data_IF_302977408060
#
_entry.id   IF_302977408060
#
_cell.length_a   1.000
_cell.length_b   1.000
_cell.length_c   1.000
_cell.angle_alpha   90.00
_cell.angle_beta   90.00
_cell.angle_gamma   90.00
#
_symmetry.space_group_name_H-M   'P 1'
#
loop_
_entity.id
_entity.type
_entity.pdbx_description
1 polymer ?
#
# COMPACT_ATOMS: atom_id res chain seq x y z
N UNK A 1 -4.92 -38.58 -3.97
CA UNK A 1 -4.38 -38.67 -4.98
C UNK A 1 -4.90 -38.07 -6.49
N UNK A 2 -6.70 -38.14 -6.24
CA UNK A 2 -7.24 -37.65 -7.58
C UNK A 2 -7.38 -36.17 -6.96
N UNK A 3 -7.54 -35.96 -6.04
CA UNK A 3 -7.48 -34.54 -5.77
C UNK A 3 -6.21 -33.17 -6.08
N UNK A 4 -4.97 -34.23 -5.49
CA UNK A 4 -3.40 -33.74 -5.87
C UNK A 4 -3.74 -33.20 -7.88
N UNK A 5 -4.43 -34.24 -8.24
CA UNK A 5 -3.90 -34.18 -9.75
C UNK A 5 -4.79 -32.61 -10.59
N UNK A 6 -6.01 -33.00 -9.90
CA UNK A 6 -6.83 -31.51 -9.87
C UNK A 6 -6.12 -30.24 -9.69
N UNK A 7 -5.79 -30.32 -8.44
CA UNK A 7 -4.84 -29.08 -7.72
C UNK A 7 -3.92 -28.98 -9.30
N UNK A 8 -2.75 -29.25 -9.39
CA UNK A 8 -1.75 -29.47 -9.97
C UNK A 8 -2.15 -29.15 -11.57
N UNK A 9 -3.07 -29.32 -11.91
CA UNK A 9 -3.96 -29.18 -13.06
C UNK A 9 -4.81 -27.84 -13.37
N UNK A 10 -5.39 -27.59 -12.45
CA UNK A 10 -6.02 -26.15 -12.20
C UNK A 10 -4.71 -25.27 -11.89
N UNK A 11 -3.83 -25.23 -11.39
CA UNK A 11 -2.18 -24.39 -10.89
C UNK A 11 -1.94 -24.45 -11.64
N UNK A 12 -2.47 -24.88 -13.48
CA UNK A 12 -1.49 -24.66 -14.81
C UNK A 12 -1.71 -23.02 -14.72
N UNK A 13 -0.11 -22.61 -14.70
CA UNK A 13 0.29 -20.98 -14.30
C UNK A 13 -0.23 -20.06 -15.75
N UNK A 14 -1.39 -19.55 -15.67
CA UNK A 14 -1.32 -18.21 -16.54
C UNK A 14 -0.16 -17.47 -16.63
N UNK A 15 0.26 -17.64 -17.65
CA UNK A 15 1.79 -17.17 -18.41
C UNK A 15 1.71 -16.06 -17.85
N UNK A 16 3.23 -15.29 -17.21
CA UNK A 16 3.14 -14.16 -16.55
C UNK A 16 3.31 -13.13 -17.53
N UNK A 17 2.69 -12.44 -16.93
CA UNK A 17 2.80 -10.93 -18.32
C UNK A 17 3.50 -10.64 -18.68
N UNK A 18 3.55 -9.73 -19.82
CA UNK A 18 4.48 -9.33 -20.68
C UNK A 18 5.56 -8.25 -20.14
N UNK A 19 4.16 -7.53 -19.12
CA UNK A 19 4.73 -6.60 -18.45
C UNK A 19 5.51 -7.26 -17.13
N UNK A 20 5.48 -8.33 -16.56
CA UNK A 20 5.93 -9.28 -15.53
C UNK A 20 7.42 -9.41 -15.98
N UNK A 21 7.48 -9.69 -17.07
CA UNK A 21 8.51 -10.14 -17.80
C UNK A 21 9.57 -8.90 -18.23
N UNK A 22 8.84 -8.05 -18.64
CA UNK A 22 9.69 -6.74 -19.65
C UNK A 22 9.30 -5.71 -18.45
N UNK A 23 9.17 -5.65 -17.30
CA UNK A 23 8.48 -4.77 -16.56
C UNK A 23 9.51 -4.08 -16.04
N UNK A 24 10.59 -4.69 -15.78
CA UNK A 24 11.93 -4.32 -14.97
C UNK A 24 13.02 -3.56 -16.31
N UNK A 25 13.23 -4.78 -17.28
CA UNK A 25 14.00 -3.51 -18.67
C UNK A 25 13.08 -1.82 -18.87
N UNK A 26 12.18 -2.25 -19.34
CA UNK A 26 11.15 -1.01 -19.72
C UNK A 26 11.70 -0.21 -18.36
N UNK A 27 11.15 -0.43 -17.26
CA UNK A 27 11.39 1.12 -16.22
C UNK A 27 12.36 1.19 -16.00
N UNK A 28 13.43 0.24 -16.28
CA UNK A 28 14.87 0.60 -16.36
C UNK A 28 15.12 1.51 -17.21
N UNK A 29 14.99 1.11 -18.95
CA UNK A 29 15.41 2.15 -19.69
C UNK A 29 14.51 3.38 -19.57
N UNK A 30 12.88 3.24 -19.26
CA UNK A 30 12.60 5.11 -18.91
C UNK A 30 12.87 5.37 -18.33
N UNK A 31 14.05 5.09 -16.47
CA UNK A 31 14.74 6.03 -15.60
C UNK A 31 16.17 6.42 -16.12
N UNK A 32 16.86 5.57 -17.08
CA UNK A 32 17.87 5.65 -17.76
C UNK A 32 17.73 7.38 -18.75
N UNK A 33 16.58 7.26 -19.37
CA UNK A 33 16.20 8.26 -20.42
C UNK A 33 16.30 9.25 -19.90
N UNK A 34 15.13 9.26 -18.90
CA UNK A 34 14.79 10.10 -17.93
C UNK A 34 16.49 10.95 -17.50
N UNK A 35 17.11 10.18 -16.69
CA UNK A 35 18.46 10.57 -15.86
C UNK A 35 19.63 11.28 -16.93
N UNK A 36 19.16 10.62 -18.09
CA UNK A 36 20.04 11.44 -19.57
C UNK A 36 19.95 12.95 -19.42
N UNK A 37 18.52 12.99 -19.65
CA UNK A 37 17.69 14.08 -20.01
C UNK A 37 17.97 15.37 -18.91
N UNK A 38 17.12 14.81 -17.80
CA UNK A 38 17.34 15.43 -16.35
C UNK A 38 18.42 15.93 -15.89
N UNK A 39 19.86 14.60 -16.05
CA UNK A 39 20.83 14.50 -15.06
C UNK A 39 20.10 14.72 -13.21
N UNK A 40 19.13 13.87 -13.67
CA UNK A 40 18.62 13.90 -12.18
C UNK A 40 18.40 12.39 -11.45
N UNK A 41 19.41 12.10 -10.73
CA UNK A 41 19.25 10.46 -10.48
C UNK A 41 17.99 10.51 -9.33
N UNK A 42 17.19 11.41 -8.62
CA UNK A 42 16.30 11.11 -7.99
C UNK A 42 15.27 10.91 -8.70
N UNK A 43 14.61 11.59 -10.22
CA UNK A 43 13.44 11.42 -10.77
C UNK A 43 13.82 9.97 -11.34
N UNK A 44 14.93 9.61 -12.10
CA UNK A 44 14.76 8.10 -12.17
C UNK A 44 15.22 7.45 -11.57
N UNK A 45 15.17 7.14 -10.41
CA UNK A 45 15.16 6.20 -8.84
C UNK A 45 13.49 6.01 -8.95
N UNK A 46 12.76 7.19 -8.86
CA UNK A 46 11.20 7.45 -8.78
C UNK A 46 10.46 6.40 -9.94
N UNK A 47 10.69 6.66 -10.87
CA UNK A 47 10.47 6.02 -12.46
C UNK A 47 10.76 4.40 -11.80
N UNK A 48 12.41 4.38 -11.82
CA UNK A 48 12.36 3.18 -11.81
C UNK A 48 11.43 2.21 -10.31
N UNK A 49 11.36 2.94 -9.21
CA UNK A 49 10.48 2.40 -8.22
C UNK A 49 8.63 2.08 -8.89
N UNK A 50 8.31 2.57 -9.51
CA UNK A 50 7.17 2.73 -10.22
C UNK A 50 6.72 1.14 -10.65
N UNK A 51 7.96 0.32 -10.48
CA UNK A 51 7.69 -0.84 -10.77
C UNK A 51 7.05 -1.92 -9.75
N UNK A 52 7.43 -1.53 -8.34
CA UNK A 52 7.21 -2.00 -6.75
C UNK A 52 5.42 -1.92 -6.92
N UNK A 53 4.89 -0.67 -7.36
CA UNK A 53 3.26 -0.74 -6.98
C UNK A 53 2.64 -1.16 -8.32
N UNK A 54 3.22 -1.42 -9.45
CA UNK A 54 2.22 -1.72 -10.87
C UNK A 54 1.32 -3.03 -10.82
N UNK A 55 1.70 -3.78 -9.48
CA UNK A 55 0.50 -4.80 -9.43
C UNK A 55 -0.28 -4.66 -8.94
N UNK A 56 -0.30 -3.85 -7.78
CA UNK A 56 -1.30 -3.37 -7.08
C UNK A 56 -2.23 -2.24 -8.14
N UNK A 57 -1.84 -1.70 -9.02
CA UNK A 57 -2.06 -0.44 -9.87
C UNK A 57 -3.27 -1.51 -10.44
N UNK A 58 -2.91 -2.35 -11.46
CA UNK A 58 -3.40 -2.93 -12.86
C UNK A 58 -4.42 -4.23 -11.60
N UNK A 59 -4.08 -4.67 -10.67
CA UNK A 59 -5.03 -4.99 -9.85
C UNK A 59 -6.11 -4.27 -9.62
N UNK A 60 -6.29 -3.04 -8.82
CA UNK A 60 -7.25 -2.03 -8.37
C UNK A 60 -8.01 -1.79 -10.47
N UNK A 61 -7.37 -1.72 -10.82
CA UNK A 61 -8.07 -1.22 -12.13
C UNK A 61 -8.64 -2.16 -13.02
N UNK A 62 -8.33 -3.50 -12.46
CA UNK A 62 -8.97 -4.79 -13.05
C UNK A 62 -10.71 -4.85 -12.46
N UNK A 63 -10.28 -4.91 -10.83
CA UNK A 63 -11.67 -4.78 -9.88
C UNK A 63 -12.07 -3.72 -10.53
N UNK A 64 -11.88 -2.36 -10.71
CA UNK A 64 -12.94 -1.30 -10.91
C UNK A 64 -13.70 -1.57 -12.47
N UNK A 65 -12.69 -2.35 -13.26
CA UNK A 65 -13.79 -2.36 -14.66
C UNK A 65 -14.17 -3.57 -14.63
N UNK A 66 -14.47 -4.53 -13.77
CA UNK A 66 -14.76 -5.98 -13.65
C UNK A 66 -16.08 -6.38 -12.31
N UNK A 67 -15.88 -5.17 -11.35
CA UNK A 67 -16.71 -5.30 -10.45
C UNK A 67 -18.33 -5.01 -10.78
N UNK A 68 -19.32 -5.99 -10.30
CA UNK A 68 -20.77 -6.00 -10.97
C UNK A 68 -21.12 -4.09 -10.10
N UNK A 69 -20.45 -3.68 -8.70
CA UNK A 69 -21.28 -2.83 -8.69
C UNK A 69 -19.90 -1.76 -8.23
N UNK A 70 -20.62 -0.61 -9.01
CA UNK A 70 -19.49 0.41 -9.33
C UNK A 70 -18.07 1.29 -8.57
N UNK A 71 -19.37 1.09 -7.09
CA UNK A 71 -18.60 1.75 -6.09
C UNK A 71 -17.29 1.24 -5.27
N UNK A 72 -17.63 -0.50 -5.16
CA UNK A 72 -17.37 -1.22 -4.49
C UNK A 72 -15.79 -1.36 -5.73
N UNK A 73 -16.03 -1.43 -7.11
CA UNK A 73 -14.66 -1.28 -7.56
C UNK A 73 -13.86 -0.27 -8.01
N UNK A 74 -14.65 0.35 -7.53
CA UNK A 74 -13.55 1.93 -7.20
C UNK A 74 -13.22 2.27 -6.12
N UNK A 75 -13.79 2.06 -4.84
CA UNK A 75 -12.84 1.52 -3.39
C UNK A 75 -11.57 0.80 -3.21
N UNK A 76 -11.94 -0.07 -4.15
CA UNK A 76 -10.78 -1.65 -4.32
C UNK A 76 -9.85 -0.84 -5.12
N UNK A 77 -10.30 -0.29 -6.01
CA UNK A 77 -9.15 0.37 -7.06
C UNK A 77 -8.22 1.61 -6.23
N UNK A 78 -8.69 2.56 -5.58
CA UNK A 78 -8.62 3.41 -4.59
C UNK A 78 -7.44 3.19 -3.75
N UNK A 79 -7.85 1.77 -3.29
CA UNK A 79 -7.40 0.92 -2.35
C UNK A 79 -5.63 0.18 -2.50
N UNK A 80 -6.09 -0.18 -3.83
CA UNK A 80 -4.60 -0.34 -4.63
C UNK A 80 -3.43 0.29 -4.82
N UNK A 81 -4.44 1.52 -5.43
CA UNK A 81 -3.58 2.88 -5.92
C UNK A 81 -2.47 3.49 -4.10
N UNK A 82 -3.33 3.40 -3.33
CA UNK A 82 -2.35 3.25 -2.09
C UNK A 82 -1.57 2.61 -1.53
N UNK A 83 -1.77 1.37 -2.20
CA UNK A 83 -0.91 0.32 -1.65
C UNK A 83 0.49 0.25 -2.63
N UNK A 84 0.22 0.83 -3.54
CA UNK A 84 0.99 0.99 -5.17
C UNK A 84 1.93 2.36 -4.56
N UNK A 85 1.51 3.18 -4.23
CA UNK A 85 1.77 4.32 -3.88
C UNK A 85 2.66 4.33 -3.11
N UNK A 86 2.36 3.70 -2.01
CA UNK A 86 2.96 3.67 -0.80
C UNK A 86 4.20 2.65 -0.92
N UNK A 87 4.27 1.41 -2.09
CA UNK A 87 5.15 0.58 -2.00
C UNK A 87 6.23 1.69 -2.55
N UNK A 88 5.52 2.39 -3.97
CA UNK A 88 6.63 3.05 -4.53
C UNK A 88 7.87 4.49 -3.81
N UNK A 89 6.97 4.72 -2.59
CA UNK A 89 7.60 5.83 -1.92
C UNK A 89 8.82 4.75 -1.22
N UNK A 90 8.24 3.88 -0.25
CA UNK A 90 9.33 2.96 0.52
C UNK A 90 10.70 3.16 -0.56
N UNK A 91 10.39 2.39 -1.92
CA UNK A 91 11.25 1.81 -2.63
C UNK A 91 12.16 2.96 -3.15
N UNK A 92 11.50 4.20 -3.10
CA UNK A 92 12.03 4.84 -4.00
C UNK A 92 12.91 5.78 -2.82
N UNK A 93 12.44 5.22 -1.47
CA UNK A 93 13.30 6.54 -0.02
C UNK A 93 14.57 5.29 -0.43
N UNK A 94 14.56 3.47 -0.26
CA UNK A 94 15.44 2.89 -0.07
C UNK A 94 16.53 2.79 -1.04
N UNK A 95 16.08 3.07 -2.96
CA UNK A 95 17.06 3.32 -3.45
C UNK A 95 17.49 4.75 -3.77
N UNK A 96 17.30 5.62 -3.17
CA UNK A 96 18.07 6.89 -2.69
C UNK A 96 19.40 7.26 -1.57
N UNK A 97 18.71 6.18 -0.94
CA UNK A 97 19.85 5.90 -0.06
C UNK A 97 20.68 5.27 0.05
N UNK A 98 20.55 3.98 -0.54
CA UNK A 98 21.46 2.93 -1.60
C UNK A 98 22.06 3.72 -2.13
N UNK A 99 21.72 4.72 -3.28
CA UNK A 99 23.04 5.51 -3.69
C UNK A 99 23.36 6.22 -3.32
N UNK A 100 22.90 6.83 -2.26
CA UNK A 100 24.08 8.26 -1.66
C UNK A 100 25.20 7.60 -0.59
N UNK A 101 24.91 6.40 -0.45
CA UNK A 101 25.82 5.25 0.54
C UNK A 101 26.96 5.00 -0.72
N UNK A 102 26.47 4.01 -2.02
CA UNK A 102 27.22 3.86 -3.18
C UNK A 102 28.10 4.93 -3.61
N UNK A 103 27.40 6.06 -3.78
CA UNK A 103 28.22 7.55 -4.28
C UNK A 103 29.80 7.82 -3.26
N UNK A 104 29.55 7.18 -2.18
CA UNK A 104 30.60 8.07 -1.22
C UNK A 104 32.36 7.44 -2.07
N UNK A 105 32.39 6.20 -1.94
CA UNK A 105 33.85 5.93 -2.43
C UNK A 105 34.26 6.52 -3.75
N UNK A 106 33.40 6.75 -4.68
CA UNK A 106 33.80 7.52 -5.97
C UNK A 106 34.29 8.72 -5.95
N UNK A 107 34.08 9.56 -4.85
CA UNK A 107 34.43 10.82 -4.59
C UNK A 107 33.49 11.83 -5.55
N UNK A 108 32.63 11.33 -5.99
CA UNK A 108 31.39 12.18 -6.79
C UNK A 108 30.72 13.11 -5.19
N UNK A 109 31.30 14.47 -5.41
CA UNK A 109 30.31 15.00 -4.04
C UNK A 109 29.16 14.14 -3.67
N UNK A 110 29.00 14.19 -2.46
CA UNK A 110 27.77 13.74 -2.05
C UNK A 110 26.72 15.04 -2.68
N UNK A 111 25.17 14.35 -2.88
CA UNK A 111 24.41 15.35 -3.01
C UNK A 111 24.84 16.64 -2.46
N UNK A 112 24.29 17.97 -3.15
CA UNK A 112 24.18 18.77 -1.79
C UNK A 112 22.68 18.40 -1.04
N UNK A 113 23.22 19.31 0.21
CA UNK A 113 22.00 18.66 1.30
C UNK A 113 20.57 18.97 1.30
N UNK A 114 20.54 20.23 0.98
CA UNK A 114 19.58 21.36 0.36
C UNK A 114 18.65 21.00 -0.37
N UNK A 115 19.28 20.23 -1.74
CA UNK A 115 18.84 19.63 -2.44
C UNK A 115 18.28 18.18 -2.29
N UNK A 116 18.49 17.52 -1.61
CA UNK A 116 18.77 16.57 -1.26
C UNK A 116 17.38 16.38 -0.43
N UNK A 117 17.30 17.42 0.68
CA UNK A 117 15.79 17.59 1.07
C UNK A 117 15.17 18.16 0.85
N UNK A 118 15.02 19.16 -0.33
CA UNK A 118 14.16 19.64 -0.89
C UNK A 118 13.39 18.22 -1.95
N UNK A 119 14.27 17.59 -2.05
CA UNK A 119 13.58 16.21 -3.14
C UNK A 119 13.38 15.44 -1.93
N UNK A 120 13.46 14.87 -0.83
CA UNK A 120 12.89 14.28 0.31
C UNK A 120 11.84 15.06 0.09
N UNK A 121 11.83 16.48 0.70
CA UNK A 121 10.42 17.02 0.88
C UNK A 121 9.55 16.79 0.19
N UNK A 122 9.80 17.18 -1.19
CA UNK A 122 8.95 16.58 -2.64
C UNK A 122 8.42 15.13 -2.62
N UNK A 123 8.81 14.57 -2.45
CA UNK A 123 8.70 13.19 -2.18
C UNK A 123 7.42 12.24 -1.15
N UNK A 124 8.37 13.26 -0.06
CA UNK A 124 7.50 12.69 1.51
C UNK A 124 5.84 13.12 0.92
N UNK A 125 5.75 14.70 0.58
CA UNK A 125 4.39 14.87 0.82
C UNK A 125 4.00 14.75 -0.30
N UNK A 126 4.39 14.36 -1.53
CA UNK A 126 3.51 14.19 -2.73
C UNK A 126 3.41 12.27 -2.11
N UNK A 127 3.87 11.57 -2.42
CA UNK A 127 3.69 10.13 -1.90
C UNK A 127 2.84 10.14 -0.72
N UNK A 128 3.13 10.59 0.29
CA UNK A 128 2.25 10.51 1.40
C UNK A 128 1.33 10.63 1.37
N UNK A 129 0.78 11.87 1.20
CA UNK A 129 -0.26 12.96 0.94
C UNK A 129 -1.42 11.94 -0.03
N UNK A 130 -0.73 11.63 -1.40
CA UNK A 130 -1.70 10.49 -2.48
C UNK A 130 -1.78 9.29 -1.87
N UNK A 131 -0.94 8.39 -1.46
CA UNK A 131 -1.88 7.61 -0.73
C UNK A 131 -2.78 7.66 0.57
N UNK A 132 -2.50 8.37 1.49
CA UNK A 132 -3.20 8.96 2.30
C UNK A 132 -4.62 9.21 1.62
N UNK A 133 -4.73 9.80 1.03
CA UNK A 133 -6.14 10.45 0.13
C UNK A 133 -6.48 9.66 -0.75
N UNK A 134 -5.91 8.66 -1.12
CA UNK A 134 -6.74 7.63 -1.91
C UNK A 134 -7.14 6.65 -0.98
N UNK A 135 -6.40 6.47 0.14
CA UNK A 135 -7.15 5.22 1.36
C UNK A 135 -7.92 6.20 1.62
N UNK A 136 -8.26 7.14 1.84
CA UNK A 136 -9.03 8.16 2.78
C UNK A 136 -10.66 8.35 1.21
N UNK A 137 -10.49 8.19 0.38
CA UNK A 137 -11.23 8.64 -0.86
C UNK A 137 -12.00 6.98 -0.69
N UNK A 138 -11.11 5.63 -0.53
CA UNK A 138 -12.02 4.47 -0.23
C UNK A 138 -12.91 4.51 0.64
N UNK A 139 -12.33 4.25 1.61
CA UNK A 139 -12.89 4.59 3.09
C UNK A 139 -14.19 5.48 3.11
N UNK A 140 -14.21 6.44 2.34
CA UNK A 140 -15.43 7.47 1.96
C UNK A 140 -16.41 6.69 0.99
N UNK A 141 -15.91 6.23 0.01
CA UNK A 141 -16.87 5.56 -0.97
C UNK A 141 -17.03 4.31 -0.44
N UNK A 142 -16.72 3.82 0.54
CA UNK A 142 -16.83 2.30 0.83
C UNK A 142 -17.99 2.64 1.95
N UNK A 143 -17.95 3.93 3.02
CA UNK A 143 -18.77 4.36 3.92
C UNK A 143 -20.24 4.60 2.93
N UNK A 144 -19.90 5.53 1.93
CA UNK A 144 -21.36 6.18 1.02
C UNK A 144 -22.34 4.76 0.48
N UNK A 145 -21.01 4.48 -0.01
CA UNK A 145 -22.24 2.75 -0.40
C UNK A 145 -22.58 1.43 0.57
N UNK A 146 -22.46 1.83 1.62
CA UNK A 146 -22.33 0.69 3.40
C UNK A 146 -21.87 -0.79 2.34
N UNK A 147 -20.81 -0.90 2.08
CA UNK A 147 -20.25 -1.69 1.06
C UNK A 147 -18.66 -1.83 1.99
N UNK A 148 -18.36 -3.13 2.41
CA UNK A 148 -17.02 -3.52 2.88
C UNK A 148 -16.25 -4.34 1.68
N UNK A 149 -14.58 -4.07 1.83
CA UNK A 149 -13.85 -4.55 1.24
C UNK A 149 -13.10 -5.54 1.24
N UNK A 150 -12.93 -6.39 0.57
CA UNK A 150 -11.66 -7.48 0.68
C UNK A 150 -10.45 -7.30 -0.33
N UNK A 151 -9.38 -7.45 0.69
CA UNK A 151 -8.52 -7.66 -0.84
C UNK A 151 -7.77 -8.34 -0.26
N UNK A 152 -6.95 -9.58 -1.54
CA UNK A 152 -6.21 -10.55 -0.80
C UNK A 152 -4.46 -10.12 -1.38
N UNK A 153 -3.55 -11.10 -0.17
CA UNK A 153 -2.59 -10.92 -0.42
C UNK A 153 -1.93 -11.08 -2.04
N UNK A 154 -2.54 -12.57 -2.23
CA UNK A 154 -2.67 -12.99 -4.03
C UNK A 154 -3.26 -12.33 -5.04
N UNK A 155 -3.69 -10.90 -4.82
CA UNK A 155 -4.78 -10.52 -5.43
C UNK A 155 -4.14 -10.54 -7.03
N UNK A 156 -3.04 -10.77 -7.45
CA UNK A 156 -2.45 -10.63 -8.80
C UNK A 156 -2.91 -12.01 -9.53
N UNK A 157 -2.13 -13.22 -9.38
CA UNK A 157 -2.66 -14.47 -9.18
C UNK A 157 -4.06 -15.21 -9.45
N UNK A 158 -4.64 -14.32 -8.41
CA UNK A 158 -6.41 -14.62 -8.40
C UNK A 158 -7.19 -13.86 -9.47
N UNK A 159 -6.50 -13.14 -10.27
CA UNK A 159 -7.25 -12.35 -11.33
C UNK A 159 -7.82 -12.77 -12.50
N UNK A 160 -7.66 -14.17 -12.42
CA UNK A 160 -7.53 -15.11 -13.74
C UNK A 160 -8.83 -15.93 -12.85
N UNK A 161 -8.69 -16.64 -11.85
CA UNK A 161 -9.93 -16.97 -11.19
C UNK A 161 -10.81 -16.69 -10.90
N UNK A 162 -11.77 -17.20 -10.66
CA UNK A 162 -13.17 -16.14 -10.39
C UNK A 162 -12.98 -16.42 -8.62
N UNK A 163 -13.88 -14.88 -8.31
CA UNK A 163 -13.74 -14.80 -7.13
C UNK A 163 -14.39 -15.46 -6.02
N UNK A 164 -14.81 -16.20 -6.46
CA UNK A 164 -15.52 -18.05 -5.90
C UNK A 164 -14.11 -19.23 -5.76
N UNK A 165 -12.83 -18.63 -6.29
CA UNK A 165 -12.20 -19.90 -6.16
C UNK A 165 -11.18 -19.45 -4.95
N UNK A 166 -11.43 -18.46 -4.56
CA UNK A 166 -10.50 -17.84 -3.71
C UNK A 166 -10.40 -18.57 -1.89
N UNK A 167 -9.53 -19.29 -1.40
CA UNK A 167 -9.30 -20.28 -0.39
C UNK A 167 -9.91 -19.09 0.79
N UNK A 168 -10.74 -19.81 1.92
CA UNK A 168 -11.51 -18.66 3.01
C UNK A 168 -10.19 -18.43 4.14
N UNK A 169 -9.12 -19.17 4.35
CA UNK A 169 -8.07 -18.85 4.57
C UNK A 169 -7.19 -17.67 4.62
N UNK A 170 -7.41 -16.96 3.42
CA UNK A 170 -6.65 -15.67 2.94
C UNK A 170 -6.91 -14.66 3.69
N UNK A 171 -5.80 -14.00 4.34
CA UNK A 171 -6.08 -12.54 5.17
C UNK A 171 -6.34 -11.52 4.23
N UNK A 172 -7.03 -10.54 4.70
CA UNK A 172 -7.23 -9.19 4.47
C UNK A 172 -6.62 -7.97 4.52
N UNK A 173 -5.71 -8.00 3.09
CA UNK A 173 -4.75 -6.76 3.36
C UNK A 173 -4.97 -5.67 3.40
N UNK A 174 -6.15 -5.26 3.19
CA UNK A 174 -7.48 -3.94 3.91
C UNK A 174 -6.78 -3.41 5.05
N UNK A 175 -6.33 -3.78 6.07
CA UNK A 175 -6.03 -3.49 7.44
C UNK A 175 -4.63 -3.44 7.40
N UNK A 176 -3.89 -3.83 6.51
CA UNK A 176 -2.10 -3.86 6.56
C UNK A 176 -1.98 -2.08 5.51
N UNK A 177 -3.02 -1.91 4.88
CA UNK A 177 -3.23 -0.70 3.77
C UNK A 177 -3.37 0.31 4.27
N UNK A 178 -4.57 0.29 4.95
CA UNK A 178 -5.17 1.33 6.17
C UNK A 178 -3.74 1.89 7.39
N UNK A 179 -3.17 0.56 7.86
CA UNK A 179 -2.44 0.60 9.03
C UNK A 179 -0.72 1.77 8.41
N UNK A 180 -0.39 1.56 7.03
CA UNK A 180 0.77 2.22 6.21
C UNK A 180 -0.28 3.77 5.91
N UNK A 181 -1.25 3.89 5.56
CA UNK A 181 -1.50 4.98 5.58
C UNK A 181 -1.71 5.75 6.47
N UNK A 182 -2.11 5.53 7.90
CA UNK A 182 -2.01 5.88 9.30
C UNK A 182 -0.88 5.99 9.73
N UNK A 183 0.37 5.00 9.30
CA UNK A 183 1.37 5.61 9.29
C UNK A 183 2.00 6.77 9.09
N UNK A 184 1.69 7.36 7.75
CA UNK A 184 2.41 7.97 7.00
C UNK A 184 1.37 9.46 7.60
N UNK A 185 0.33 9.53 8.43
CA UNK A 185 -0.57 10.66 8.63
C UNK A 185 0.11 10.63 9.87
N UNK A 186 0.74 9.45 10.79
CA UNK A 186 1.72 9.93 12.43
C UNK A 186 2.92 10.53 12.25
N UNK A 187 3.05 9.93 10.93
CA UNK A 187 4.48 10.94 9.90
C UNK A 187 4.35 12.01 9.92
N UNK A 188 3.49 12.67 9.51
CA UNK A 188 3.52 13.65 9.13
C UNK A 188 2.60 14.73 10.11
N UNK A 189 2.16 13.90 11.34
CA UNK A 189 2.04 14.69 12.34
C UNK A 189 3.11 14.89 13.24
N UNK A 190 4.35 13.61 13.41
CA UNK A 190 5.33 14.26 14.04
C UNK A 190 6.23 15.38 13.48
N UNK A 191 6.34 14.95 12.39
CA UNK A 191 6.83 16.52 11.63
C UNK A 191 5.86 18.27 11.95
N UNK A 192 4.71 18.08 11.64
CA UNK A 192 4.38 18.83 11.86
C UNK A 192 4.04 19.67 13.49
N UNK A 193 3.97 18.57 14.88
CA UNK A 193 4.46 18.68 16.20
C UNK A 193 6.12 19.02 16.46
N UNK A 194 6.85 18.65 15.25
CA UNK A 194 8.34 19.34 16.04
C UNK A 194 8.58 20.50 15.58
N UNK A 195 7.89 20.82 13.88
CA UNK A 195 8.15 22.40 13.06
C UNK A 195 7.57 23.61 13.70
N UNK A 196 6.11 23.10 13.96
CA UNK A 196 5.90 24.11 14.43
C UNK A 196 5.99 24.90 15.44
N UNK A 197 6.47 24.30 17.07
CA UNK A 197 6.69 24.90 17.98
C UNK A 197 8.40 25.60 18.25
N UNK A 198 8.99 24.62 16.82
CA UNK A 198 10.02 25.45 16.62
C UNK A 198 10.19 26.52 15.97
N UNK A 199 9.39 26.93 15.15
CA UNK A 199 8.76 28.01 14.28
C UNK A 199 8.86 28.95 15.73
N UNK A 200 7.80 28.62 16.24
CA UNK A 200 7.27 29.66 17.24
C UNK A 200 8.18 30.12 18.23
N UNK A 201 9.42 29.22 18.87
CA UNK A 201 10.36 29.51 19.96
C UNK A 201 11.06 30.59 18.71
N UNK A 202 11.74 30.39 17.50
CA UNK A 202 12.40 31.40 16.51
C UNK A 202 11.96 32.77 16.93
N UNK A 203 10.51 33.02 16.68
CA UNK A 203 9.97 34.06 16.43
C UNK A 203 9.93 34.51 17.49
N UNK A 204 9.49 34.03 18.92
CA UNK A 204 9.05 34.85 20.22
C UNK A 204 10.13 34.54 21.16
N UNK A 205 11.07 34.56 21.14
CA UNK A 205 11.87 34.05 22.51
C UNK A 205 11.36 35.11 23.70
N UNK A 206 10.81 34.50 24.65
CA UNK A 206 10.18 35.16 25.88
C UNK A 206 9.82 33.85 27.30
N UNK A 207 10.20 34.23 28.12
CA UNK A 207 10.80 33.18 29.55
C UNK A 207 9.64 32.48 30.09
N UNK A 208 8.35 33.09 29.65
CA UNK A 208 7.33 32.43 30.20
C UNK A 208 6.50 31.57 28.97
N UNK A 209 6.88 31.41 28.10
CA UNK A 209 6.61 30.60 27.01
C UNK A 209 6.80 28.97 27.11
N UNK A 210 8.08 28.71 27.66
CA UNK A 210 8.46 27.58 27.93
C UNK A 210 7.45 26.62 28.08
N UNK A 211 6.68 26.97 29.52
CA UNK A 211 5.22 25.97 29.72
C UNK A 211 4.57 25.81 28.83
N UNK A 212 4.39 26.68 28.58
CA UNK A 212 3.16 26.35 26.89
C UNK A 212 3.05 25.81 26.13
N UNK A 213 4.33 25.86 25.88
CA UNK A 213 5.57 25.09 24.64
C UNK A 213 5.36 23.75 25.56
N UNK A 214 6.08 23.26 26.04
CA UNK A 214 5.98 22.21 26.63
C UNK A 214 4.33 20.91 26.58
N UNK A 215 3.18 21.53 27.16
CA UNK A 215 2.24 21.65 27.11
C UNK A 215 1.64 21.00 25.26
N UNK A 216 1.60 21.88 24.79
CA UNK A 216 1.56 21.97 23.17
C UNK A 216 2.21 20.70 22.20
N UNK A 217 3.59 20.85 23.08
CA UNK A 217 4.60 19.70 22.26
C UNK A 217 3.53 18.02 23.07
N UNK A 218 3.28 18.14 24.07
CA UNK A 218 2.45 16.91 24.72
C UNK A 218 1.28 16.34 24.46
N UNK A 219 0.50 17.47 24.07
CA UNK A 219 -0.86 17.45 24.09
C UNK A 219 -0.70 16.95 22.26
N UNK A 220 -0.35 17.58 21.40
CA UNK A 220 0.10 17.61 20.02
C UNK A 220 0.24 16.11 19.89
N UNK A 221 1.48 15.70 20.70
CA UNK A 221 1.86 13.99 20.53
C UNK A 221 0.88 12.98 21.02
N UNK A 222 0.44 13.21 22.22
CA UNK A 222 -1.16 12.67 22.76
C UNK A 222 -2.16 12.71 21.67
N UNK A 223 -2.40 13.68 21.23
CA UNK A 223 -3.51 13.78 19.88
C UNK A 223 -2.87 13.01 18.52
N UNK A 224 -2.12 12.69 18.03
CA UNK A 224 -1.12 12.09 16.85
C UNK A 224 -1.08 10.45 17.30
N UNK A 225 -0.96 10.31 18.20
CA UNK A 225 -1.27 8.68 18.76
C UNK A 225 -2.36 8.35 19.05
N UNK A 226 -3.55 9.06 19.52
CA UNK A 226 -4.33 8.77 19.78
C UNK A 226 -6.09 8.90 18.16
N UNK A 227 -4.98 9.60 17.24
CA UNK A 227 -5.66 9.94 16.16
C UNK A 227 -5.17 8.50 15.15
N UNK A 228 -4.03 7.69 15.49
CA UNK A 228 -3.30 6.32 15.08
C UNK A 228 -4.47 5.18 15.51
N UNK A 229 -3.95 5.14 17.06
CA UNK A 229 -5.08 3.94 17.13
C UNK A 229 -6.53 3.92 17.09
N UNK A 230 -7.32 4.85 17.60
CA UNK A 230 -8.62 5.19 17.14
C UNK A 230 -9.29 5.79 15.84
N UNK A 231 -8.29 6.12 15.28
CA UNK A 231 -8.70 6.29 13.86
C UNK A 231 -8.17 5.75 12.76
N UNK A 232 -6.90 4.29 13.07
CA UNK A 232 -7.00 3.12 12.38
C UNK A 232 -8.03 2.37 12.83
N UNK A 233 -8.51 1.95 13.95
CA UNK A 233 -9.73 1.28 14.24
C UNK A 233 -10.52 1.08 13.56
N UNK A 234 -11.43 2.65 13.50
CA UNK A 234 -12.26 2.75 13.09
C UNK A 234 -12.00 3.13 11.74
N UNK A 235 -11.00 3.27 10.84
CA UNK A 235 -10.80 3.10 9.39
C UNK A 235 -11.38 1.97 8.74
N UNK A 236 -10.50 0.78 9.40
CA UNK A 236 -10.29 -0.83 9.66
C UNK A 236 -11.87 -0.83 9.35
N UNK A 237 -12.61 -0.89 10.76
CA UNK A 237 -13.83 -1.39 10.73
C UNK A 237 -14.70 -0.72 10.17
N UNK A 238 -14.70 0.67 9.31
CA UNK A 238 -15.80 0.80 8.30
C UNK A 238 -15.55 0.40 7.25
N UNK A 239 -14.72 0.03 6.47
CA UNK A 239 -13.90 -0.29 5.82
C UNK A 239 -13.57 -1.95 4.86
N UNK A 240 -12.93 -2.60 5.80
CA UNK A 240 -12.54 -3.90 5.59
C UNK A 240 -13.64 -5.19 6.01
N UNK A 241 -13.83 -6.23 5.21
CA UNK A 241 -14.63 -6.75 5.60
C UNK A 241 -14.33 -8.11 6.41
N UNK A 242 -14.48 -8.80 7.36
CA UNK A 242 -14.03 -9.83 7.73
C UNK A 242 -13.98 -11.64 7.49
N UNK A 243 -14.78 -11.54 6.30
CA UNK A 243 -14.85 -12.14 5.06
C UNK A 243 -14.94 -11.79 3.60
N UNK A 244 -14.52 -12.58 2.82
CA UNK A 244 -14.56 -12.29 1.69
C UNK A 244 -16.02 -12.14 1.34
N UNK A 245 -17.11 -12.94 1.67
CA UNK A 245 -18.31 -13.15 1.60
C UNK A 245 -19.46 -11.64 2.10
N UNK A 246 -18.66 -10.94 3.27
CA UNK A 246 -19.38 -10.02 3.40
C UNK A 246 -19.33 -8.55 2.02
N UNK A 247 -17.83 -8.89 1.20
CA UNK A 247 -18.07 -7.90 0.04
C UNK A 247 -19.02 -8.45 -1.30
N UNK A 248 -19.23 -9.51 -1.41
CA UNK A 248 -19.62 -9.97 -2.49
C UNK A 248 -21.45 -10.75 -1.96
N UNK A 249 -21.89 -10.18 -0.98
CA UNK A 249 -23.50 -10.83 -0.06
C UNK A 249 -24.09 -11.28 -1.58
N UNK A 250 -24.12 -10.30 -2.81
CA UNK A 250 -25.21 -10.18 -3.64
C UNK A 250 -25.26 -12.06 -4.35
N UNK A 251 -24.62 -12.46 -3.85
CA UNK A 251 -23.63 -13.66 -5.05
C UNK A 251 -24.08 -14.86 -4.14
N UNK A 252 -24.29 -14.42 -2.87
CA UNK A 252 -25.33 -15.41 -2.32
C UNK A 252 -26.91 -15.70 -2.27
N UNK A 253 -27.19 -14.74 -2.90
CA UNK A 253 -28.76 -14.61 -3.35
C UNK A 253 -28.89 -15.01 -4.87
N UNK A 254 -27.89 -15.29 -5.50
CA UNK A 254 -28.70 -16.06 -6.93
C UNK A 254 -27.65 -17.20 -6.28
N UNK A 255 -28.85 -18.44 -6.41
CA UNK A 255 -29.55 -19.66 -6.19
C UNK A 255 -28.50 -20.57 -6.65
N UNK A 256 -27.25 -20.56 -6.46
CA UNK A 256 -26.46 -21.26 -6.99
C UNK A 256 -25.30 -22.08 -5.84
N UNK A 257 -26.15 -23.20 -5.14
CA UNK A 257 -26.22 -23.90 -4.17
C UNK A 257 -24.66 -24.66 -3.96
N UNK A 258 -23.76 -24.36 -5.25
CA UNK A 258 -22.22 -24.76 -4.87
C UNK A 258 -21.15 -24.34 -3.90
N UNK A 259 -21.67 -22.37 -3.28
CA UNK A 259 -20.75 -22.19 -2.89
C UNK A 259 -21.01 -22.84 -1.16
N UNK A 260 -21.83 -23.19 -0.54
CA UNK A 260 -21.87 -23.76 0.78
C UNK A 260 -20.59 -25.40 1.00
N UNK A 261 -20.31 -25.88 0.24
CA UNK A 261 -19.40 -27.15 0.16
C UNK A 261 -17.99 -26.07 0.27
N UNK A 262 -17.42 -25.16 -0.23
CA UNK A 262 -16.36 -24.66 -0.58
C UNK A 262 -15.88 -24.13 0.75
N UNK A 263 -16.95 -23.25 1.32
CA UNK A 263 -16.73 -22.72 2.69
C UNK A 263 -16.17 -23.40 4.28
N UNK A 264 -17.10 -24.22 4.30
CA UNK A 264 -17.31 -25.60 5.05
C UNK A 264 -15.60 -26.83 5.11
N UNK A 265 -15.18 -26.90 3.95
CA UNK A 265 -14.10 -27.64 4.27
C UNK A 265 -12.67 -26.64 5.12
N UNK A 266 -12.35 -27.61 6.29
CA UNK A 266 -11.50 -27.12 6.81
C UNK A 266 -10.22 -26.90 5.64
N UNK A 267 -9.37 -26.15 5.67
CA UNK A 267 -8.14 -25.83 5.21
C UNK A 267 -7.48 -27.37 4.73
N UNK A 268 -7.11 -27.56 3.41
CA UNK A 268 -6.45 -29.09 4.02
C UNK A 268 -5.38 -29.04 4.71
N UNK A 269 -5.16 -30.09 5.68
CA UNK A 269 -4.04 -29.68 6.82
C UNK A 269 -2.67 -30.26 6.00
N UNK A 270 -2.12 -28.62 5.53
CA UNK A 270 -1.18 -28.79 4.89
C UNK A 270 0.33 -29.40 6.06
N UNK A 271 0.69 -30.63 5.72
CA UNK A 271 1.48 -31.37 6.36
C UNK A 271 2.88 -30.68 6.45
N UNK A 272 3.10 -29.45 7.50
CA UNK A 272 3.91 -28.85 7.41
C UNK A 272 5.45 -29.21 7.78
N UNK A 273 5.03 -30.54 7.43
CA UNK A 273 6.52 -31.67 7.72
C UNK A 273 7.55 -31.60 6.41
N UNK A 274 7.27 -30.87 5.87
CA UNK A 274 7.96 -30.57 4.45
C UNK A 274 8.73 -29.35 3.76
N UNK A 275 8.21 -28.13 4.90
CA UNK A 275 9.16 -26.97 4.42
C UNK A 275 10.44 -26.57 5.30
N UNK A 276 10.94 -27.37 6.10
CA UNK A 276 12.15 -27.11 6.34
C UNK A 276 13.46 -27.07 5.23
N UNK A 277 13.57 -26.95 4.22
CA UNK A 277 14.37 -27.24 3.59
C UNK A 277 14.39 -26.03 2.20
N UNK A 278 13.97 -24.80 2.62
CA UNK A 278 14.07 -23.72 1.18
C UNK A 278 14.31 -22.35 1.90
N UNK A 279 15.66 -21.73 1.23
CA UNK A 279 16.34 -20.78 1.77
C UNK A 279 15.47 -19.39 1.91
#
# INVERSE_FOLDING_TARGET
MHDEMLQDEFAETTPPSLFDRWGWPICGLIAFILFEWTANLVWSSMVFALRFGWRDSYAGGTYWLRDATPGRGWAILLMHLAAATSKIFIAGIGMMFAIAILAQPWGRGAPDIDTLMTILALIFIGGMMLSTACCLASILICRRSGRRIWIDSESYAQYTASPFDRPAWTTNRCRWIVSCAMIFVLFMGVVLTICLPLIFLIDKPGPNQAPWFMLGFFSMILGNLAVFFYGREWAVRSVAAEHPLDCWHELLRSDNTDWMTLITQPPPKEDLTHNGNRF
#
